data_IF_545294644163
#
_entry.id   IF_545294644163
#
_cell.length_a   1.000
_cell.length_b   1.000
_cell.length_c   1.000
_cell.angle_alpha   90.00
_cell.angle_beta   90.00
_cell.angle_gamma   90.00
#
_symmetry.space_group_name_H-M   'P 1'
#
loop_
_entity.id
_entity.type
_entity.pdbx_description
1 polymer ?
#
# COMPACT_ATOMS: atom_id res chain seq x y z
N UNK A 1 -40.39 7.76 -11.71
CA UNK A 1 -39.45 8.99 -10.98
C UNK A 1 -39.96 9.03 -9.59
N UNK A 2 -39.15 9.11 -8.65
CA UNK A 2 -37.92 8.81 -8.50
C UNK A 2 -37.86 7.39 -7.34
N UNK A 3 -37.23 6.39 -7.77
CA UNK A 3 -37.96 5.06 -6.94
C UNK A 3 -36.32 4.70 -6.62
N UNK A 4 -34.81 5.47 -6.96
CA UNK A 4 -33.66 4.96 -7.05
C UNK A 4 -32.67 5.28 -6.01
N UNK A 5 -33.24 6.24 -5.16
CA UNK A 5 -32.49 7.16 -4.41
C UNK A 5 -32.96 6.77 -2.95
N UNK A 6 -33.98 5.88 -2.55
CA UNK A 6 -33.98 4.97 -1.23
C UNK A 6 -33.10 4.60 -0.92
N UNK A 7 -32.52 3.48 -1.68
CA UNK A 7 -31.75 2.49 -1.34
C UNK A 7 -30.24 3.27 -0.85
N UNK A 8 -30.20 3.99 -1.93
CA UNK A 8 -28.96 4.88 -1.09
C UNK A 8 -29.10 5.84 -0.14
N UNK A 9 -30.47 6.10 0.39
CA UNK A 9 -30.25 6.74 1.32
C UNK A 9 -30.65 5.74 2.70
N UNK A 10 -30.92 4.46 2.61
CA UNK A 10 -31.27 3.47 3.43
C UNK A 10 -30.38 3.08 3.78
N UNK A 11 -29.06 2.79 2.73
CA UNK A 11 -27.55 2.44 3.34
C UNK A 11 -27.19 3.73 3.75
N UNK A 12 -27.19 4.67 4.02
CA UNK A 12 -26.15 6.09 4.69
C UNK A 12 -26.59 5.62 5.98
N UNK A 13 -28.03 6.21 6.34
CA UNK A 13 -28.97 5.75 7.33
C UNK A 13 -28.38 4.95 8.18
N UNK A 14 -28.44 3.57 7.59
CA UNK A 14 -27.61 2.50 8.40
C UNK A 14 -26.18 2.42 8.79
N UNK A 15 -25.47 3.21 7.98
CA UNK A 15 -23.80 3.30 8.29
C UNK A 15 -24.00 4.08 9.36
N UNK A 16 -24.87 5.21 9.49
CA UNK A 16 -24.65 6.14 10.60
C UNK A 16 -24.91 5.47 12.04
N UNK A 17 -26.33 4.64 11.95
CA UNK A 17 -27.27 4.16 12.94
C UNK A 17 -25.64 3.01 13.33
N UNK A 18 -25.31 2.14 12.58
CA UNK A 18 -24.27 0.69 12.79
C UNK A 18 -22.78 1.71 13.75
N UNK A 19 -22.74 2.82 13.38
CA UNK A 19 -21.45 3.27 14.19
C UNK A 19 -20.99 3.03 15.63
N UNK A 20 -22.21 3.41 16.05
CA UNK A 20 -21.94 3.14 17.54
C UNK A 20 -21.96 1.58 17.90
N UNK A 21 -22.92 0.63 17.55
CA UNK A 21 -22.92 -0.78 17.20
C UNK A 21 -21.29 -1.18 16.94
N UNK A 22 -20.63 -0.85 16.03
CA UNK A 22 -18.97 -1.54 15.71
C UNK A 22 -18.46 -0.36 16.91
N UNK A 23 -18.56 0.46 17.50
CA UNK A 23 -17.36 0.63 18.58
C UNK A 23 -18.03 0.12 19.69
N UNK A 24 -19.42 -0.65 20.17
CA UNK A 24 -19.09 -0.83 21.97
C UNK A 24 -18.69 -2.20 21.26
N UNK A 25 -18.98 -3.29 19.83
CA UNK A 25 -18.18 -4.40 19.45
C UNK A 25 -16.52 -4.54 19.49
N UNK A 26 -16.20 -3.12 19.13
CA UNK A 26 -14.41 -3.44 19.28
C UNK A 26 -14.10 -3.00 20.70
N UNK A 27 -14.83 -1.90 22.02
CA UNK A 27 -14.73 -2.50 22.90
C UNK A 27 -14.47 -3.45 23.79
N UNK A 28 -15.57 -4.47 23.21
CA UNK A 28 -16.12 -5.97 23.60
C UNK A 28 -15.56 -7.08 23.32
N UNK A 29 -15.26 -7.07 22.17
CA UNK A 29 -14.17 -8.33 21.17
C UNK A 29 -12.81 -7.66 20.88
N UNK A 30 -12.43 -6.65 21.39
CA UNK A 30 -11.18 -6.20 21.01
C UNK A 30 -11.61 -5.69 19.27
N UNK A 31 -10.24 -4.94 19.41
CA UNK A 31 -9.90 -4.35 17.81
C UNK A 31 -9.66 -4.93 16.18
N UNK A 32 -8.73 -5.80 16.63
CA UNK A 32 -8.71 -7.23 15.75
C UNK A 32 -9.88 -7.74 15.15
N UNK A 33 -10.42 -8.18 16.60
CA UNK A 33 -11.92 -9.28 15.99
C UNK A 33 -13.07 -8.67 15.87
N UNK A 34 -13.34 -7.23 16.04
CA UNK A 34 -14.02 -6.17 15.41
C UNK A 34 -13.99 -6.23 14.53
N UNK A 35 -12.44 -5.61 13.80
CA UNK A 35 -11.93 -5.18 12.57
C UNK A 35 -12.30 -6.81 11.23
N UNK A 36 -12.01 -7.90 11.77
CA UNK A 36 -12.23 -8.96 11.10
C UNK A 36 -13.70 -9.53 11.25
N UNK A 37 -14.38 -9.07 12.00
CA UNK A 37 -15.89 -9.04 11.65
C UNK A 37 -16.58 -8.09 10.67
N UNK A 38 -16.35 -7.17 10.83
CA UNK A 38 -16.29 -5.98 9.64
C UNK A 38 -16.30 -5.86 7.89
N UNK A 39 -14.91 -6.96 8.49
CA UNK A 39 -15.01 -7.19 6.67
C UNK A 39 -15.81 -8.37 6.52
N UNK A 40 -15.76 -9.55 7.23
CA UNK A 40 -16.96 -10.72 7.03
C UNK A 40 -18.41 -10.15 6.45
N UNK A 41 -18.98 -8.75 8.06
CA UNK A 41 -20.19 -8.34 7.65
C UNK A 41 -20.21 -7.69 5.74
N UNK A 42 -18.88 -7.32 5.47
CA UNK A 42 -18.91 -6.62 3.91
C UNK A 42 -18.81 -7.72 3.10
N UNK A 43 -18.32 -9.05 3.14
CA UNK A 43 -18.58 -10.53 2.31
C UNK A 43 -20.18 -10.92 2.37
N UNK A 44 -20.85 -10.90 3.37
CA UNK A 44 -21.91 -11.41 3.61
C UNK A 44 -23.37 -10.23 3.15
N UNK A 45 -22.85 -9.30 3.41
CA UNK A 45 -23.69 -8.10 3.17
C UNK A 45 -23.49 -7.88 1.68
N UNK A 46 -22.45 -7.76 1.01
CA UNK A 46 -22.62 -7.90 -0.52
C UNK A 46 -23.32 -9.11 -1.09
N UNK A 47 -23.09 -10.42 -0.93
CA UNK A 47 -23.44 -11.56 -1.46
C UNK A 47 -25.07 -11.34 -1.29
N UNK A 48 -25.93 -10.91 -0.16
CA UNK A 48 -27.03 -10.54 -0.38
C UNK A 48 -27.86 -9.91 -1.36
N UNK A 49 -27.10 -9.04 -2.39
CA UNK A 49 -27.28 -8.30 -3.36
C UNK A 49 -27.16 -9.18 -4.29
N UNK A 50 -27.19 -10.56 -4.56
CA UNK A 50 -27.62 -11.62 -5.46
C UNK A 50 -28.97 -11.79 -5.68
N UNK A 51 -29.72 -11.26 -4.27
CA UNK A 51 -30.86 -11.81 -4.07
C UNK A 51 -32.11 -11.31 -4.68
N UNK A 52 -32.34 -9.52 -4.62
CA UNK A 52 -32.86 -8.97 -5.52
C UNK A 52 -33.36 -9.10 -7.18
N UNK A 53 -34.34 -9.81 -7.22
CA UNK A 53 -34.92 -9.71 -8.79
C UNK A 53 -35.50 -8.67 -9.32
N UNK A 54 -35.78 -8.36 -10.47
CA UNK A 54 -36.22 -7.68 -11.49
C UNK A 54 -37.45 -6.85 -10.92
N UNK A 55 -38.03 -5.46 -10.00
CA UNK A 55 -38.77 -4.92 -10.13
C UNK A 55 -39.02 -5.32 -8.50
N UNK A 56 -38.42 -5.84 -7.58
CA UNK A 56 -38.14 -6.09 -6.15
C UNK A 56 -37.70 -4.90 -5.81
N UNK A 57 -38.38 -3.76 -5.59
CA UNK A 57 -37.18 -2.27 -5.36
C UNK A 57 -37.40 -2.48 -3.56
N UNK A 58 -38.56 -3.09 -2.52
CA UNK A 58 -38.67 -3.28 -1.75
C UNK A 58 -37.13 -3.98 -0.85
N UNK A 59 -36.75 -5.31 -1.74
CA UNK A 59 -35.78 -6.13 -1.15
C UNK A 59 -34.60 -5.39 -1.33
N UNK A 60 -34.35 -4.46 -2.39
CA UNK A 60 -33.42 -3.90 -2.68
C UNK A 60 -32.56 -2.94 -1.63
N UNK A 61 -33.94 -2.04 -1.00
CA UNK A 61 -34.18 -1.04 -0.40
C UNK A 61 -33.29 -1.53 1.23
N UNK A 62 -34.33 -2.58 1.37
CA UNK A 62 -33.82 -3.15 2.63
C UNK A 62 -32.23 -4.02 2.83
N UNK A 63 -31.93 -4.71 1.48
CA UNK A 63 -30.90 -5.21 1.11
C UNK A 63 -29.43 -3.93 1.83
N UNK A 64 -29.83 -2.63 0.71
CA UNK A 64 -28.84 -1.61 0.24
C UNK A 64 -28.97 -1.05 1.69
N UNK A 65 -29.85 -1.41 3.13
CA UNK A 65 -29.61 -0.69 4.33
C UNK A 65 -28.77 -2.02 4.99
N UNK A 66 -28.91 -3.35 5.08
CA UNK A 66 -27.66 -4.20 5.38
C UNK A 66 -26.43 -4.06 4.89
N UNK A 67 -26.45 -3.58 3.87
CA UNK A 67 -25.20 -3.18 2.85
C UNK A 67 -24.11 -2.11 3.39
N UNK A 68 -25.57 -1.12 4.22
CA UNK A 68 -24.71 0.26 5.35
C UNK A 68 -23.99 -0.06 6.25
N UNK A 69 -24.67 -0.81 6.87
CA UNK A 69 -24.04 -1.67 8.30
C UNK A 69 -22.70 -1.98 8.58
N UNK A 70 -22.08 -2.47 7.87
CA UNK A 70 -20.25 -2.78 7.52
C UNK A 70 -20.11 -1.33 7.40
N UNK A 71 -20.23 -0.61 6.62
CA UNK A 71 -19.86 1.11 5.97
C UNK A 71 -19.45 2.04 7.46
N UNK A 72 -20.60 1.60 8.79
CA UNK A 72 -20.26 2.20 9.55
C UNK A 72 -19.49 1.81 11.10
N UNK A 73 -18.45 1.01 10.26
CA UNK A 73 -17.37 0.51 11.15
C UNK A 73 -16.16 0.83 10.05
N UNK A 74 -15.91 1.92 9.65
CA UNK A 74 -14.83 2.13 8.47
C UNK A 74 -13.51 2.97 9.17
N UNK A 75 -13.52 3.51 10.38
CA UNK A 75 -13.16 4.15 11.70
C UNK A 75 -12.10 2.85 12.16
N UNK A 76 -12.51 1.47 12.22
CA UNK A 76 -11.83 0.27 12.23
C UNK A 76 -10.65 0.36 11.64
N UNK A 77 -10.77 0.41 10.35
CA UNK A 77 -9.06 0.26 9.29
C UNK A 77 -8.37 1.52 10.01
N UNK A 78 -8.89 2.66 9.84
CA UNK A 78 -7.97 3.90 10.58
C UNK A 78 -7.24 3.36 11.91
N UNK A 79 -7.80 2.68 12.70
CA UNK A 79 -7.18 2.39 14.14
C UNK A 79 -6.68 1.08 13.98
N UNK A 80 -6.76 0.56 13.38
CA UNK A 80 -5.46 -0.46 13.32
C UNK A 80 -4.82 -0.03 12.60
N UNK A 81 -4.74 1.02 11.91
CA UNK A 81 -3.28 1.89 10.90
C UNK A 81 -2.84 2.37 11.97
N UNK A 82 -3.34 3.18 13.25
CA UNK A 82 -2.50 3.97 14.14
C UNK A 82 -1.83 2.69 15.08
N UNK A 83 -2.16 1.29 14.73
CA UNK A 83 -1.32 0.12 15.60
C UNK A 83 -0.23 -0.13 15.21
N UNK A 84 -0.10 -0.33 13.60
CA UNK A 84 0.72 -0.37 12.57
C UNK A 84 2.01 0.83 12.84
N UNK A 85 0.96 2.28 12.73
CA UNK A 85 2.43 3.07 13.23
C UNK A 85 2.84 3.27 14.22
N UNK A 86 2.17 2.86 15.38
CA UNK A 86 2.81 2.68 16.97
C UNK A 86 4.22 1.45 16.65
N UNK A 87 3.52 0.19 16.23
CA UNK A 87 4.64 -0.24 15.80
C UNK A 87 5.73 -0.37 14.89
N UNK A 88 5.61 0.28 14.27
CA UNK A 88 6.48 1.17 13.01
C UNK A 88 8.08 2.18 14.18
N UNK A 89 6.96 2.97 14.72
CA UNK A 89 7.67 3.76 16.15
C UNK A 89 8.37 2.60 16.88
N UNK A 90 7.91 1.73 17.09
CA UNK A 90 8.45 1.30 17.97
C UNK A 90 9.73 0.11 17.65
N UNK A 91 9.53 0.09 16.12
CA UNK A 91 10.95 -0.86 15.40
C UNK A 91 11.91 0.91 15.21
N UNK A 92 11.49 1.72 14.87
CA UNK A 92 12.12 3.11 14.23
C UNK A 92 12.80 4.16 15.17
N UNK A 93 12.11 3.98 16.40
CA UNK A 93 12.32 4.92 17.27
C UNK A 93 11.83 6.48 17.00
N UNK A 94 11.25 6.69 15.85
CA UNK A 94 10.65 7.37 15.39
C UNK A 94 9.27 7.44 14.59
N UNK A 95 8.55 8.15 14.98
CA UNK A 95 6.92 8.10 14.40
C UNK A 95 6.75 8.76 13.42
N UNK A 96 6.51 7.42 12.34
CA UNK A 96 6.11 8.00 10.96
C UNK A 96 4.67 8.25 10.52
N UNK A 97 4.01 9.07 11.30
CA UNK A 97 2.51 9.24 11.27
C UNK A 97 2.31 9.39 9.65
N UNK A 98 2.51 10.76 9.26
CA UNK A 98 2.74 11.12 7.77
C UNK A 98 2.54 10.30 6.66
N UNK A 99 3.37 9.42 6.70
CA UNK A 99 4.23 8.79 5.46
C UNK A 99 2.73 7.22 5.66
N UNK A 100 2.57 7.22 6.55
CA UNK A 100 1.71 5.88 6.45
C UNK A 100 -0.10 6.85 6.55
N UNK A 101 -0.07 7.62 7.04
CA UNK A 101 -1.57 8.88 6.09
C UNK A 101 -1.77 8.90 4.57
N UNK A 102 -0.97 9.49 3.78
CA UNK A 102 -0.44 9.91 2.62
C UNK A 102 -0.63 8.12 1.72
N UNK A 103 0.11 6.76 2.41
CA UNK A 103 -0.30 5.70 1.88
C UNK A 103 -1.52 5.32 2.03
N UNK A 104 -2.23 5.28 3.05
CA UNK A 104 -3.85 5.11 3.68
C UNK A 104 -4.33 5.68 2.51
N UNK A 105 -4.54 7.05 2.21
CA UNK A 105 -5.58 7.96 1.68
C UNK A 105 -5.18 7.90 -0.04
N UNK A 106 -3.97 7.44 -0.56
CA UNK A 106 -3.40 7.83 -1.44
C UNK A 106 -3.94 6.45 -2.67
N UNK A 107 -3.17 5.43 -1.92
CA UNK A 107 -3.82 4.11 -2.61
C UNK A 107 -4.91 3.95 -2.70
N UNK A 108 -5.76 3.98 -2.44
CA UNK A 108 -7.12 3.92 -2.74
C UNK A 108 -7.78 4.77 -3.75
N UNK A 109 -6.97 5.88 -4.35
CA UNK A 109 -7.61 7.26 -5.12
C UNK A 109 -7.11 6.32 -6.21
N UNK A 110 -5.56 6.07 -6.32
CA UNK A 110 -4.94 5.07 -7.60
C UNK A 110 -5.81 4.31 -8.30
N UNK A 111 -5.87 3.30 -7.13
CA UNK A 111 -6.53 2.04 -7.41
C UNK A 111 -8.35 2.47 -7.97
N UNK A 112 -9.09 3.30 -7.84
CA UNK A 112 -10.48 3.80 -8.03
C UNK A 112 -10.36 3.79 -9.47
N UNK A 113 -9.83 5.20 -9.82
CA UNK A 113 -9.36 5.64 -11.39
C UNK A 113 -9.40 3.93 -12.28
N UNK A 114 -9.19 2.94 -12.20
CA UNK A 114 -8.98 1.82 -13.20
C UNK A 114 -10.19 1.18 -13.22
N UNK A 115 -10.59 1.02 -11.90
CA UNK A 115 -11.75 0.62 -11.08
C UNK A 115 -12.86 0.89 -11.54
N UNK A 116 -12.91 2.24 -12.13
CA UNK A 116 -14.08 3.03 -12.37
C UNK A 116 -14.02 2.45 -13.92
N UNK A 117 -12.94 3.20 -14.45
CA UNK A 117 -13.13 3.21 -16.05
C UNK A 117 -13.41 2.34 -16.50
N UNK A 118 -12.29 0.90 -16.45
CA UNK A 118 -12.53 -0.31 -17.08
C UNK A 118 -13.73 -0.61 -17.02
N UNK A 119 -14.68 -1.41 -16.09
CA UNK A 119 -15.66 -1.49 -16.15
C UNK A 119 -17.10 -0.91 -16.83
N UNK A 120 -16.77 0.38 -16.91
CA UNK A 120 -17.21 1.24 -18.00
C UNK A 120 -16.93 0.65 -19.35
N UNK A 121 -15.86 0.76 -19.98
CA UNK A 121 -15.46 0.72 -20.80
C UNK A 121 -15.90 -0.94 -21.23
N UNK A 122 -16.15 -1.46 -20.76
CA UNK A 122 -16.04 -3.05 -21.23
C UNK A 122 -17.87 -3.61 -21.14
N UNK A 123 -18.73 -2.29 -20.10
CA UNK A 123 -20.03 -2.34 -20.17
C UNK A 123 -20.71 -1.72 -21.78
N UNK A 124 -19.90 -0.63 -22.04
CA UNK A 124 -19.84 0.22 -23.29
C UNK A 124 -19.81 -1.02 -24.77
N UNK A 125 -18.82 -1.82 -24.70
CA UNK A 125 -17.97 -2.92 -25.58
C UNK A 125 -19.59 -3.79 -25.94
N UNK A 126 -19.48 -4.19 -24.39
CA UNK A 126 -21.05 -5.19 -24.64
C UNK A 126 -22.27 -4.76 -25.00
N UNK A 127 -22.42 -3.29 -25.26
CA UNK A 127 -23.32 -2.98 -26.14
C UNK A 127 -24.46 -2.64 -25.02
N UNK A 128 -23.98 -2.17 -23.95
CA UNK A 128 -25.32 -1.27 -22.82
C UNK A 128 -25.68 -0.40 -23.66
N UNK A 129 -27.34 -0.23 -23.64
CA UNK A 129 -28.21 0.22 -24.33
C UNK A 129 -28.42 1.51 -23.38
N UNK A 130 -28.57 2.89 -23.43
CA UNK A 130 -28.56 4.21 -22.66
C UNK A 130 -30.09 4.20 -22.32
N UNK A 131 -30.66 4.82 -21.54
CA UNK A 131 -32.32 4.90 -21.40
C UNK A 131 -32.44 6.25 -22.39
N UNK A 132 -33.73 6.11 -23.46
CA UNK A 132 -33.96 7.31 -23.94
C UNK A 132 -35.34 8.19 -23.07
N UNK A 133 -35.41 9.54 -23.18
CA UNK A 133 -36.04 10.47 -22.25
C UNK A 133 -36.68 10.04 -21.46
N UNK A 134 -35.19 9.37 -20.17
CA UNK A 134 -35.77 8.97 -18.85
C UNK A 134 -36.17 7.21 -18.86
N UNK A 135 -36.49 6.55 -19.62
CA UNK A 135 -37.27 5.30 -19.66
C UNK A 135 -35.77 4.53 -19.89
N UNK A 136 -36.17 3.60 -18.96
CA UNK A 136 -35.23 2.40 -18.96
C UNK A 136 -35.09 1.25 -20.53
N UNK A 137 -34.04 0.97 -20.67
CA UNK A 137 -34.05 0.42 -22.03
C UNK A 137 -33.93 -1.02 -21.65
N UNK A 138 -34.57 -2.09 -22.31
CA UNK A 138 -34.14 -3.31 -21.63
C UNK A 138 -32.61 -3.91 -22.05
N UNK A 139 -32.17 -4.35 -21.01
CA UNK A 139 -30.51 -5.07 -21.33
C UNK A 139 -30.74 -6.19 -21.71
N UNK A 140 -29.55 -6.55 -22.77
CA UNK A 140 -29.04 -8.07 -22.97
C UNK A 140 -28.50 -8.40 -21.62
N UNK A 141 -29.13 -9.88 -21.80
CA UNK A 141 -28.06 -11.13 -20.62
C UNK A 141 -27.01 -10.82 -20.38
N UNK A 142 -26.29 -10.60 -21.18
CA UNK A 142 -24.87 -10.47 -21.33
C UNK A 142 -24.70 -8.96 -19.83
N UNK A 143 -24.94 -8.40 -20.22
CA UNK A 143 -24.90 -6.82 -19.81
C UNK A 143 -25.42 -6.97 -18.73
N UNK A 144 -26.46 -7.44 -18.31
CA UNK A 144 -27.13 -7.37 -16.98
C UNK A 144 -26.04 -8.72 -15.95
N UNK A 145 -25.61 -9.32 -16.31
CA UNK A 145 -24.57 -10.47 -15.91
C UNK A 145 -23.48 -9.75 -15.84
N UNK A 146 -22.68 -9.28 -16.46
CA UNK A 146 -21.72 -8.81 -16.09
C UNK A 146 -21.62 -7.42 -14.95
N UNK A 147 -22.89 -7.00 -15.14
CA UNK A 147 -23.06 -5.64 -14.20
C UNK A 147 -23.16 -6.48 -12.83
N UNK A 148 -23.58 -8.02 -12.79
CA UNK A 148 -23.80 -8.50 -11.38
C UNK A 148 -22.35 -8.66 -10.93
N UNK A 149 -21.72 -9.64 -11.93
CA UNK A 149 -20.26 -9.88 -12.09
C UNK A 149 -19.26 -8.59 -11.35
N UNK A 150 -19.13 -7.87 -11.87
CA UNK A 150 -18.17 -6.48 -11.53
C UNK A 150 -18.78 -5.98 -10.16
N UNK A 151 -20.40 -5.55 -9.65
CA UNK A 151 -20.76 -5.19 -8.65
C UNK A 151 -20.65 -5.80 -8.01
N UNK A 152 -21.11 -7.09 -7.94
CA UNK A 152 -21.51 -8.23 -6.74
C UNK A 152 -20.28 -9.27 -6.12
N UNK A 153 -20.06 -9.81 -7.54
CA UNK A 153 -19.24 -11.20 -7.54
C UNK A 153 -17.46 -10.48 -7.53
N UNK A 154 -17.23 -9.78 -8.06
CA UNK A 154 -15.70 -8.93 -7.92
C UNK A 154 -15.27 -8.61 -6.50
N UNK A 155 -16.40 -7.72 -5.71
CA UNK A 155 -16.01 -7.28 -4.89
C UNK A 155 -16.11 -7.89 -3.81
N UNK A 156 -16.72 -9.39 -3.73
CA UNK A 156 -16.99 -10.04 -2.87
C UNK A 156 -15.72 -11.16 -2.78
N UNK A 157 -15.02 -11.16 -3.81
CA UNK A 157 -14.11 -11.72 -4.20
C UNK A 157 -12.89 -10.87 -3.14
N UNK A 158 -12.70 -9.76 -3.94
CA UNK A 158 -11.66 -9.30 -2.94
C UNK A 158 -11.95 -9.09 -1.40
N UNK A 159 -13.53 -8.77 -0.86
CA UNK A 159 -13.18 -8.97 0.21
C UNK A 159 -13.07 -10.40 1.06
N UNK A 160 -13.32 -11.48 0.50
CA UNK A 160 -12.57 -12.62 0.58
C UNK A 160 -11.24 -12.30 1.29
N UNK A 161 -10.34 -11.94 -0.16
CA UNK A 161 -9.09 -12.35 0.01
C UNK A 161 -8.43 -11.17 1.20
N UNK A 162 -9.35 -10.22 1.03
CA UNK A 162 -8.91 -9.20 1.96
C UNK A 162 -9.37 -9.94 3.80
N UNK A 163 -10.50 -10.45 4.05
CA UNK A 163 -10.93 -11.44 5.42
C UNK A 163 -9.44 -12.03 5.48
N UNK A 164 -8.86 -13.13 4.49
CA UNK A 164 -7.98 -14.54 4.61
C UNK A 164 -6.84 -13.59 4.35
N UNK A 165 -6.45 -12.33 3.83
CA UNK A 165 -4.82 -11.74 4.85
C UNK A 165 -5.45 -11.36 5.83
N UNK A 166 -6.33 -10.78 6.48
CA UNK A 166 -6.57 -10.27 7.61
C UNK A 166 -6.28 -11.77 9.06
N UNK A 167 -7.06 -12.52 8.98
CA UNK A 167 -6.91 -13.43 9.41
C UNK A 167 -5.99 -14.76 9.91
N UNK A 168 -4.72 -14.63 8.44
CA UNK A 168 -3.80 -15.60 8.39
C UNK A 168 -2.38 -14.91 8.24
N UNK A 169 -2.28 -13.50 7.73
CA UNK A 169 -1.26 -12.71 7.47
C UNK A 169 -0.96 -11.86 8.89
N UNK A 170 -2.16 -11.02 9.40
CA UNK A 170 -2.12 -9.97 10.21
C UNK A 170 -1.18 -10.32 11.40
N UNK A 171 -0.44 -10.17 11.69
CA UNK A 171 0.49 -10.19 13.01
C UNK A 171 0.16 -9.82 14.63
N UNK A 172 -0.52 -8.29 14.48
CA UNK A 172 -0.69 -7.82 15.84
C UNK A 172 -2.87 -8.39 16.00
N UNK A 173 -2.67 -9.49 17.15
CA UNK A 173 -4.08 -9.62 16.83
C UNK A 173 -4.70 -10.00 18.26
N UNK A 174 -3.38 -9.39 19.13
CA UNK A 174 -3.50 -10.26 20.47
C UNK A 174 -3.87 -8.08 21.51
N UNK A 175 -4.42 -7.89 22.12
CA UNK A 175 -4.29 -6.79 23.35
C UNK A 175 -3.01 -6.72 23.85
N UNK A 176 -2.11 -7.98 24.49
CA UNK A 176 -0.93 -8.12 24.86
C UNK A 176 0.15 -7.79 23.79
N UNK A 177 0.27 -7.86 22.49
CA UNK A 177 0.73 -7.54 21.98
C UNK A 177 0.90 -6.11 21.41
N UNK A 178 0.03 -5.42 21.93
CA UNK A 178 -0.08 -3.58 22.07
C UNK A 178 0.65 -3.25 22.86
N UNK A 179 0.04 -3.88 23.88
CA UNK A 179 0.60 -3.52 25.48
C UNK A 179 2.39 -3.66 25.19
N UNK A 180 2.70 -5.07 24.56
CA UNK A 180 4.03 -5.08 24.89
C UNK A 180 4.90 -4.01 24.21
N UNK A 181 4.20 -3.33 22.81
CA UNK A 181 5.20 -2.63 21.73
C UNK A 181 4.79 -1.10 22.52
N UNK A 182 4.03 -0.82 23.09
CA UNK A 182 3.97 0.67 23.87
C UNK A 182 4.58 0.32 25.11
N UNK A 183 5.06 -0.55 25.99
CA UNK A 183 5.93 -0.79 26.78
C UNK A 183 7.49 -0.61 26.31
N UNK A 184 7.47 -1.39 24.92
CA UNK A 184 8.93 -1.46 24.69
C UNK A 184 9.11 0.28 23.95
N UNK A 185 7.92 1.01 23.44
CA UNK A 185 8.75 2.44 23.35
C UNK A 185 9.12 2.98 24.18
N UNK A 186 8.78 2.99 25.26
CA UNK A 186 8.68 3.68 27.42
C UNK A 186 10.29 3.10 27.31
N UNK A 187 10.20 2.09 27.03
CA UNK A 187 11.84 1.71 27.72
C UNK A 187 12.86 2.46 26.55
N UNK A 188 12.70 2.10 25.63
CA UNK A 188 13.45 3.07 24.30
C UNK A 188 13.85 4.46 24.62
N UNK A 189 12.62 5.26 25.09
CA UNK A 189 12.65 6.71 25.65
C UNK A 189 13.36 6.93 27.00
N UNK A 190 13.38 5.55 27.57
CA UNK A 190 14.40 5.86 29.22
C UNK A 190 15.47 5.19 28.98
N UNK A 191 16.01 4.36 28.06
CA UNK A 191 16.84 3.60 27.46
C UNK A 191 17.69 3.75 26.45
N UNK A 192 18.83 3.56 25.88
CA UNK A 192 19.53 3.45 24.58
C UNK A 192 19.97 1.98 24.68
N UNK A 193 19.12 0.83 25.39
CA UNK A 193 19.48 -0.44 25.67
C UNK A 193 18.54 -1.60 24.25
N UNK A 194 19.00 -2.56 23.85
CA UNK A 194 17.97 -3.10 22.95
C UNK A 194 17.21 -3.45 23.26
N UNK A 195 15.57 -3.52 22.99
CA UNK A 195 14.35 -4.26 23.35
C UNK A 195 14.00 -5.10 22.37
N UNK A 196 13.27 -6.38 23.01
CA UNK A 196 12.70 -7.20 22.43
C UNK A 196 11.57 -6.94 21.81
N UNK A 197 11.49 -7.40 20.44
CA UNK A 197 10.65 -7.34 19.69
C UNK A 197 9.41 -8.40 19.74
N UNK A 198 7.91 -7.99 20.17
CA UNK A 198 7.14 -8.41 21.14
C UNK A 198 6.38 -9.62 19.49
N UNK A 199 7.03 -9.54 18.10
CA UNK A 199 6.21 -9.72 17.21
C UNK A 199 7.15 -11.20 16.67
N UNK A 200 8.41 -10.15 16.55
CA UNK A 200 9.58 -11.18 15.80
C UNK A 200 10.57 -11.73 16.92
N UNK A 201 10.46 -11.39 18.00
CA UNK A 201 11.59 -11.71 19.41
C UNK A 201 13.10 -11.45 19.01
N UNK A 202 13.16 -10.38 18.14
CA UNK A 202 14.57 -9.96 17.94
C UNK A 202 15.09 -8.61 18.55
N UNK A 203 16.21 -8.94 19.06
CA UNK A 203 16.78 -7.65 19.27
C UNK A 203 16.62 -6.81 18.84
N UNK A 204 15.82 -5.19 18.75
CA UNK A 204 15.96 -4.16 18.09
C UNK A 204 16.97 -3.22 19.05
N UNK A 205 17.40 -2.25 18.07
CA UNK A 205 18.29 -0.66 18.79
C UNK A 205 17.65 0.29 17.87
N UNK A 206 16.89 1.14 18.57
CA UNK A 206 15.95 2.03 17.55
C UNK A 206 17.23 2.95 17.23
N UNK A 207 17.01 3.40 15.95
CA UNK A 207 18.08 4.51 15.18
C UNK A 207 17.49 6.00 16.00
N UNK A 208 18.74 6.59 16.93
CA UNK A 208 18.63 7.44 16.69
C UNK A 208 19.65 8.32 15.90
N UNK A 209 18.72 9.58 14.95
CA UNK A 209 19.23 10.54 13.99
C UNK A 209 19.33 12.04 15.04
N UNK A 210 20.11 12.71 14.79
CA UNK A 210 20.47 14.31 15.72
C UNK A 210 19.24 15.31 14.58
N UNK A 211 18.98 16.15 14.75
CA UNK A 211 17.79 16.52 13.81
C UNK A 211 18.57 17.12 12.05
N UNK A 212 19.77 17.30 12.18
CA UNK A 212 20.64 17.60 11.03
C UNK A 212 20.42 16.28 10.24
N UNK A 213 20.42 15.27 11.09
CA UNK A 213 20.44 14.12 10.05
C UNK A 213 19.35 13.41 9.92
N UNK A 214 18.15 13.68 10.68
CA UNK A 214 16.90 13.37 9.93
C UNK A 214 16.31 14.43 8.97
N UNK A 215 16.46 15.37 8.95
CA UNK A 215 16.44 16.21 7.77
C UNK A 215 17.31 15.48 6.44
N UNK A 216 18.44 15.15 6.47
CA UNK A 216 19.30 14.07 5.15
C UNK A 216 18.42 12.84 5.46
N UNK A 217 17.85 12.57 6.48
CA UNK A 217 17.21 11.02 6.28
C UNK A 217 16.20 10.96 5.29
N UNK A 218 15.25 11.92 5.74
CA UNK A 218 13.80 12.31 5.20
C UNK A 218 14.15 12.79 3.55
N UNK A 219 15.50 13.35 3.44
CA UNK A 219 15.67 13.73 1.84
C UNK A 219 16.12 12.11 1.20
N UNK A 220 16.54 11.32 1.69
CA UNK A 220 16.79 10.08 1.70
C UNK A 220 16.05 9.26 1.07
N UNK A 221 14.91 8.89 1.80
CA UNK A 221 13.93 8.33 1.74
C UNK A 221 13.21 8.18 0.35
N UNK A 222 13.55 9.44 -0.49
CA UNK A 222 12.86 9.66 -1.89
C UNK A 222 13.39 8.95 -2.43
N UNK A 223 14.83 8.52 -2.09
CA UNK A 223 15.56 7.36 -3.72
C UNK A 223 15.75 6.23 -3.04
N UNK A 224 16.11 5.10 -3.72
CA UNK A 224 15.77 3.96 -3.82
C UNK A 224 17.15 3.58 -3.35
N UNK A 225 17.30 1.97 -2.40
CA UNK A 225 18.55 1.82 -1.85
C UNK A 225 19.86 1.66 -2.78
N UNK A 226 19.68 1.05 -4.08
CA UNK A 226 20.61 0.80 -5.18
C UNK A 226 21.25 2.39 -5.31
N UNK A 227 20.33 2.95 -5.85
CA UNK A 227 20.66 4.70 -5.95
C UNK A 227 21.86 5.51 -4.70
N UNK A 228 20.98 5.12 -3.56
CA UNK A 228 22.03 5.88 -2.55
C UNK A 228 23.30 4.92 -2.33
N UNK A 229 23.46 3.20 -2.39
CA UNK A 229 24.60 2.78 -2.12
C UNK A 229 25.84 3.25 -3.82
N UNK A 230 25.24 3.60 -4.52
CA UNK A 230 26.27 3.69 -5.59
C UNK A 230 26.68 5.69 -5.36
N UNK A 231 25.36 6.64 -4.54
CA UNK A 231 25.83 7.69 -4.32
C UNK A 231 26.94 7.98 -3.10
N UNK A 232 26.89 6.89 -2.14
CA UNK A 232 28.11 6.24 -0.98
C UNK A 232 29.01 6.48 -1.36
N UNK A 233 29.63 5.20 -2.25
CA UNK A 233 30.23 4.41 -3.32
C UNK A 233 31.28 6.02 -3.98
N UNK A 234 30.35 6.25 -4.72
CA UNK A 234 31.62 7.22 -5.23
C UNK A 234 31.38 9.12 -4.74
N UNK A 235 30.74 8.96 -4.11
CA UNK A 235 30.94 10.16 -2.90
C UNK A 235 29.90 11.34 -3.91
N UNK A 236 30.22 11.06 -5.10
CA UNK A 236 28.96 11.89 -5.57
C UNK A 236 27.40 11.90 -5.93
N UNK A 237 26.84 13.11 -4.86
CA UNK A 237 25.65 13.82 -5.51
C UNK A 237 24.91 13.67 -6.94
N UNK A 238 25.77 14.22 -7.89
CA UNK A 238 25.01 14.78 -8.93
C UNK A 238 24.67 13.42 -9.56
N UNK A 239 25.15 11.93 -9.12
CA UNK A 239 24.43 11.19 -9.82
C UNK A 239 22.98 10.84 -9.13
N UNK A 240 22.52 11.46 -8.63
CA UNK A 240 20.94 11.34 -7.96
C UNK A 240 20.99 12.56 -8.83
N UNK A 241 20.96 13.81 -8.90
CA UNK A 241 20.42 14.45 -9.56
C UNK A 241 20.02 13.97 -11.16
N UNK A 242 21.32 13.72 -11.45
CA UNK A 242 21.11 13.22 -13.41
C UNK A 242 20.48 12.30 -13.34
N UNK A 243 19.84 10.98 -12.62
CA UNK A 243 18.74 9.52 -12.82
C UNK A 243 17.68 10.82 -12.42
N UNK A 244 17.35 11.50 -11.36
CA UNK A 244 16.46 12.08 -11.36
C UNK A 244 15.78 13.17 -12.85
N UNK A 245 16.61 13.31 -13.19
CA UNK A 245 16.42 14.17 -14.39
C UNK A 245 16.21 13.02 -15.63
N UNK A 246 16.53 12.53 -15.37
CA UNK A 246 16.35 10.89 -16.77
C UNK A 246 15.34 10.53 -16.19
N UNK A 247 14.71 9.97 -15.60
CA UNK A 247 13.13 10.01 -15.04
C UNK A 247 11.90 11.19 -15.05
N UNK A 248 12.30 12.30 -14.92
CA UNK A 248 11.49 13.82 -15.76
C UNK A 248 11.15 13.20 -17.59
N UNK A 249 12.29 13.14 -17.92
CA UNK A 249 12.35 13.04 -19.33
C UNK A 249 11.67 12.20 -19.56
N UNK A 250 11.66 10.55 -19.20
CA UNK A 250 10.92 9.80 -19.65
C UNK A 250 9.61 9.55 -19.32
N UNK A 251 9.35 10.51 -18.14
CA UNK A 251 7.79 10.73 -17.40
C UNK A 251 7.24 11.58 -18.79
N UNK A 252 7.84 12.69 -18.94
CA UNK A 252 7.28 13.76 -19.40
C UNK A 252 6.99 13.26 -21.27
N UNK A 253 8.13 12.48 -21.94
CA UNK A 253 7.98 11.99 -23.19
C UNK A 253 6.58 10.88 -23.10
N UNK A 254 6.30 10.26 -22.01
CA UNK A 254 5.65 9.09 -21.92
C UNK A 254 3.91 10.11 -21.95
N UNK A 255 4.33 10.92 -20.47
CA UNK A 255 2.80 11.57 -20.75
C UNK A 255 2.57 12.34 -22.38
N UNK A 256 3.17 12.99 -22.63
CA UNK A 256 3.49 13.97 -24.19
C UNK A 256 2.94 12.43 -25.26
N UNK A 257 3.65 11.20 -25.23
CA UNK A 257 2.89 9.90 -26.09
C UNK A 257 1.82 9.68 -25.87
N UNK A 258 1.11 9.48 -24.21
CA UNK A 258 -0.35 9.10 -24.12
C UNK A 258 -0.70 10.31 -24.14
N UNK A 259 -0.62 11.33 -24.30
CA UNK A 259 -1.92 12.24 -24.01
C UNK A 259 -1.87 12.80 -25.54
N UNK A 260 -0.81 12.71 -26.90
CA UNK A 260 -1.38 12.83 -28.12
C UNK A 260 -2.02 11.06 -29.08
N UNK A 261 -1.72 10.39 -28.20
CA UNK A 261 -2.69 9.21 -28.79
C UNK A 261 -3.84 8.62 -28.11
N UNK A 262 -3.76 9.41 -27.22
CA UNK A 262 -5.79 10.25 -26.36
C UNK A 262 -5.97 10.98 -27.03
N UNK A 263 -5.27 12.18 -27.98
CA UNK A 263 -6.64 12.88 -28.40
C UNK A 263 -6.74 12.29 -30.00
N UNK A 264 -5.89 11.72 -30.61
CA UNK A 264 -5.80 10.92 -31.71
C UNK A 264 -7.38 10.07 -31.99
N UNK A 265 -6.52 9.14 -30.72
CA UNK A 265 -7.55 7.88 -30.53
C UNK A 265 -8.98 8.33 -30.13
N UNK A 266 -9.29 9.32 -29.59
CA UNK A 266 -10.73 9.59 -28.89
C UNK A 266 -11.36 10.06 -30.16
N UNK A 267 -10.69 11.15 -31.33
CA UNK A 267 -11.29 11.74 -32.83
C UNK A 267 -11.55 10.73 -33.54
N UNK A 268 -10.55 9.41 -33.33
CA UNK A 268 -10.71 8.36 -34.94
C UNK A 268 -11.76 6.93 -34.08
N UNK A 269 -11.59 6.66 -32.76
CA UNK A 269 -12.36 5.58 -32.24
C UNK A 269 -13.18 5.44 -31.25
N UNK A 270 -13.51 7.00 -31.00
CA UNK A 270 -14.42 6.96 -29.65
C UNK A 270 -16.01 6.79 -30.44
N UNK A 271 -16.41 7.01 -31.37
CA UNK A 271 -18.04 7.09 -32.14
C UNK A 271 -17.84 5.39 -32.39
N UNK A 272 -16.98 4.67 -32.57
CA UNK A 272 -16.72 3.06 -32.44
C UNK A 272 -16.67 2.11 -31.12
N UNK A 273 -18.00 1.37 -31.14
CA UNK A 273 -18.61 0.94 -29.63
C UNK A 273 -17.40 -0.03 -29.66
N UNK A 274 -16.90 -0.75 -30.59
CA UNK A 274 -15.54 -1.58 -29.99
C UNK A 274 -14.54 -0.92 -29.86
N UNK A 275 -14.14 -0.09 -30.73
CA UNK A 275 -12.51 0.89 -30.50
C UNK A 275 -12.62 1.83 -29.19
N UNK A 276 -13.91 2.24 -29.02
CA UNK A 276 -13.93 2.90 -27.80
C UNK A 276 -12.78 2.55 -26.21
N UNK A 277 -12.70 1.13 -26.26
CA UNK A 277 -11.50 0.55 -25.01
C UNK A 277 -10.29 1.53 -25.23
N UNK A 278 -9.78 1.42 -26.58
CA UNK A 278 -8.56 1.90 -26.54
C UNK A 278 -8.51 3.31 -25.70
N UNK A 279 -9.34 4.78 -26.41
CA UNK A 279 -9.04 6.00 -25.68
C UNK A 279 -9.09 5.81 -24.33
N UNK A 280 -10.24 5.27 -23.53
CA UNK A 280 -10.37 4.94 -22.12
C UNK A 280 -9.07 4.56 -21.83
N UNK A 281 -8.48 3.51 -22.24
CA UNK A 281 -7.22 3.06 -21.51
C UNK A 281 -5.88 4.17 -21.57
N UNK A 282 -6.18 4.61 -23.10
CA UNK A 282 -4.78 5.83 -22.64
C UNK A 282 -5.32 6.83 -21.88
N UNK A 283 -6.24 7.25 -21.82
CA UNK A 283 -6.79 8.52 -20.69
C UNK A 283 -5.87 7.73 -19.36
N UNK A 284 -6.50 6.93 -18.89
CA UNK A 284 -5.99 5.96 -17.91
C UNK A 284 -4.39 6.13 -17.17
N UNK A 285 -3.79 5.62 -18.18
CA UNK A 285 -2.19 5.34 -18.57
C UNK A 285 -2.06 7.11 -18.65
N UNK A 286 -2.23 7.98 -19.28
CA UNK A 286 -1.72 8.85 -19.13
C UNK A 286 -2.02 9.72 -18.03
N UNK A 287 -2.77 9.28 -17.01
CA UNK A 287 -2.87 10.02 -15.66
C UNK A 287 -2.21 9.33 -15.26
N UNK A 288 -1.94 8.01 -14.83
CA UNK A 288 -0.57 7.27 -14.16
C UNK A 288 0.61 8.21 -14.66
N UNK A 289 0.89 8.15 -15.88
CA UNK A 289 2.07 8.80 -16.17
C UNK A 289 2.56 10.02 -15.79
N UNK A 290 1.07 11.17 -16.18
CA UNK A 290 1.79 12.45 -15.15
C UNK A 290 1.77 12.20 -13.80
N UNK A 291 0.74 11.39 -13.15
CA UNK A 291 0.85 11.41 -11.45
C UNK A 291 2.77 10.99 -11.28
N UNK A 292 3.31 9.98 -11.99
CA UNK A 292 4.82 9.41 -12.62
C UNK A 292 5.91 11.09 -12.22
N UNK A 293 5.19 11.67 -13.42
CA UNK A 293 6.06 12.93 -13.66
C UNK A 293 5.74 13.77 -12.38
N UNK A 294 4.80 13.95 -11.96
CA UNK A 294 4.86 14.78 -10.91
C UNK A 294 5.82 14.20 -9.59
N UNK A 295 5.90 12.92 -8.99
CA UNK A 295 6.71 12.33 -8.36
C UNK A 295 7.90 12.34 -8.75
N UNK A 296 8.76 12.60 -9.96
CA UNK A 296 9.75 12.46 -10.57
C UNK A 296 10.25 13.70 -10.39
N UNK A 297 9.32 14.93 -10.44
CA UNK A 297 10.21 16.30 -10.36
C UNK A 297 9.86 16.52 -9.28
N UNK A 298 9.11 16.08 -7.93
CA UNK A 298 9.52 15.83 -6.49
C UNK A 298 10.91 15.42 -6.15
N UNK A 299 11.18 14.50 -6.58
CA UNK A 299 11.96 14.04 -6.40
C UNK A 299 13.66 13.98 -6.69
N UNK A 300 13.59 15.47 -8.28
CA UNK A 300 14.28 15.88 -8.45
C UNK A 300 14.59 17.33 -7.77
N UNK A 301 13.75 17.78 -7.29
CA UNK A 301 13.94 18.84 -5.99
C UNK A 301 14.27 18.36 -4.93
N UNK A 302 13.95 17.08 -4.07
CA UNK A 302 14.79 16.54 -3.18
C UNK A 302 16.37 16.36 -3.50
N UNK A 303 16.73 15.89 -4.42
CA UNK A 303 17.69 15.79 -4.91
C UNK A 303 18.98 17.06 -4.98
N UNK A 304 18.14 18.03 -5.50
CA UNK A 304 19.04 19.27 -5.14
C UNK A 304 19.01 19.84 -4.52
N UNK A 305 18.18 19.09 -3.31
CA UNK A 305 18.62 19.84 -2.02
C UNK A 305 19.59 19.38 -0.98
N UNK A 306 19.67 17.96 -1.54
CA UNK A 306 21.23 17.15 -0.87
C UNK A 306 22.45 18.15 -1.77
N UNK A 307 22.07 18.80 -2.84
CA UNK A 307 23.52 19.17 -2.94
C UNK A 307 23.73 20.22 -1.64
N UNK A 308 23.07 20.95 -0.91
CA UNK A 308 23.33 21.48 0.05
C UNK A 308 23.89 21.11 1.41
N UNK A 309 23.88 19.91 1.73
CA UNK A 309 24.60 19.41 2.74
C UNK A 309 25.89 18.68 2.19
N UNK A 310 26.77 18.68 4.14
CA UNK A 310 27.78 18.50 3.69
C UNK A 310 28.64 17.18 3.46
N UNK A 311 28.79 17.03 2.66
CA UNK A 311 29.20 15.22 1.84
C UNK A 311 29.62 14.28 2.54
N UNK A 312 30.25 15.08 3.83
CA UNK A 312 30.63 13.92 5.05
C UNK A 312 29.30 13.55 5.89
N UNK A 313 28.67 14.03 6.46
CA UNK A 313 27.11 13.98 7.10
C UNK A 313 26.61 13.60 6.10
N UNK A 314 26.32 13.09 4.93
CA UNK A 314 25.44 12.37 3.89
C UNK A 314 25.97 10.91 4.18
N UNK A 315 27.43 10.66 3.67
CA UNK A 315 27.21 9.32 3.99
C UNK A 315 27.41 8.50 4.92
N UNK A 316 27.99 9.20 6.71
CA UNK A 316 27.48 8.64 7.47
C UNK A 316 26.00 8.45 7.87
N UNK A 317 25.22 9.07 7.24
CA UNK A 317 23.59 9.13 7.30
C UNK A 317 22.96 8.05 6.43
N UNK A 318 23.74 7.75 5.76
CA UNK A 318 23.53 6.83 4.21
C UNK A 318 23.93 5.24 4.80
N UNK A 319 24.89 5.26 5.46
CA UNK A 319 25.46 4.16 5.49
C UNK A 319 24.62 3.34 6.96
N UNK A 320 24.58 4.60 8.16
CA UNK A 320 23.14 4.55 9.02
C UNK A 320 21.92 3.68 8.27
N UNK A 321 21.59 4.35 7.70
CA UNK A 321 19.97 4.36 6.68
C UNK A 321 20.52 2.82 6.28
N UNK A 322 21.41 2.78 5.48
CA UNK A 322 21.85 1.06 4.80
C UNK A 322 21.77 0.24 5.53
N UNK A 323 22.28 0.07 6.91
CA UNK A 323 22.62 -0.43 7.74
C UNK A 323 21.18 -1.00 8.89
N UNK A 324 20.59 0.01 8.94
CA UNK A 324 19.16 -0.26 9.85
C UNK A 324 18.24 -0.84 8.29
N UNK A 325 18.43 -0.45 7.33
CA UNK A 325 17.72 -1.24 6.24
C UNK A 325 17.98 -2.87 6.08
N UNK A 326 19.33 -2.99 6.08
CA UNK A 326 19.78 -4.74 6.08
C UNK A 326 19.31 -5.61 7.77
N UNK A 327 19.45 -4.69 8.80
CA UNK A 327 18.86 -5.65 9.91
C UNK A 327 17.40 -5.84 9.81
N UNK A 328 16.71 -4.78 9.25
CA UNK A 328 15.65 -4.71 9.19
C UNK A 328 15.11 -6.01 7.86
N UNK A 329 15.59 -6.37 7.20
CA UNK A 329 15.58 -7.42 5.95
C UNK A 329 15.44 -8.52 6.59
N UNK A 330 16.74 -8.96 7.61
CA UNK A 330 16.77 -9.81 8.49
C UNK A 330 15.69 -10.52 9.33
N UNK A 331 14.88 -9.38 9.71
CA UNK A 331 14.00 -9.36 11.09
C UNK A 331 12.49 -9.73 9.90
N UNK A 332 12.18 -9.09 9.07
CA UNK A 332 11.58 -9.39 8.17
C UNK A 332 11.27 -10.90 7.39
N UNK A 333 12.22 -11.45 6.88
CA UNK A 333 12.66 -12.60 6.70
C UNK A 333 11.84 -13.95 7.41
N UNK A 334 12.45 -13.39 8.74
CA UNK A 334 11.74 -14.14 9.74
C UNK A 334 10.52 -14.08 10.05
N UNK A 335 9.60 -12.88 10.25
CA UNK A 335 8.06 -13.26 9.80
C UNK A 335 7.60 -14.09 8.56
N UNK A 336 8.16 -13.33 7.38
CA UNK A 336 8.00 -14.12 6.52
C UNK A 336 7.84 -15.61 6.29
N UNK A 337 9.14 -15.96 6.90
CA UNK A 337 9.12 -17.36 7.08
C UNK A 337 8.47 -17.72 8.18
N UNK A 338 7.94 -17.54 9.06
CA UNK A 338 6.91 -18.28 10.02
C UNK A 338 5.39 -18.11 9.26
N UNK A 339 5.16 -16.95 8.74
CA UNK A 339 4.01 -17.23 8.00
C UNK A 339 3.70 -17.71 6.71
N UNK A 340 5.12 -18.09 6.02
CA UNK A 340 4.86 -18.96 4.87
C UNK A 340 5.11 -20.21 5.04
N UNK A 341 5.54 -20.53 6.38
CA UNK A 341 5.74 -21.89 6.70
C UNK A 341 4.15 -22.54 7.14
N UNK A 342 3.42 -21.48 7.27
CA UNK A 342 1.94 -21.87 6.99
C UNK A 342 1.26 -22.18 6.25
N UNK A 343 1.17 -21.10 5.06
CA UNK A 343 0.50 -20.82 3.67
C UNK A 343 1.26 -22.09 2.98
N UNK A 344 2.69 -22.50 3.02
CA UNK A 344 3.26 -23.96 2.37
C UNK A 344 2.11 -25.10 3.10
N UNK A 345 1.42 -25.02 4.20
CA UNK A 345 1.21 -26.54 4.92
C UNK A 345 -0.25 -26.30 4.53
N UNK A 346 -0.94 -25.50 3.49
CA UNK A 346 -2.63 -25.52 3.07
C UNK A 346 -1.95 -25.52 1.55
N UNK A 347 -0.93 -25.65 0.58
CA UNK A 347 -0.86 -25.54 -0.58
C UNK A 347 -0.85 -27.21 -1.04
N UNK A 348 -1.90 -27.64 -2.19
CA UNK A 348 -1.75 -29.37 -2.39
C UNK A 348 -0.02 -29.76 -3.52
N UNK A 349 0.09 -30.80 -2.73
CA UNK A 349 1.81 -31.31 -3.11
C UNK A 349 2.37 -30.71 -4.19
N UNK A 350 2.01 -30.03 -5.28
CA UNK A 350 1.98 -30.05 -7.13
C UNK A 350 3.53 -28.99 -6.89
N UNK A 351 2.98 -28.13 -5.81
CA UNK A 351 4.30 -26.76 -6.05
C UNK A 351 5.26 -26.70 -5.18
N UNK A 352 5.89 -27.43 -4.71
CA UNK A 352 7.52 -27.73 -3.80
C UNK A 352 8.62 -27.70 -4.69
N UNK A 353 8.81 -25.37 -5.09
CA UNK A 353 9.53 -25.33 -5.98
C UNK A 353 11.06 -24.79 -4.74
N UNK A 354 11.96 -25.07 -5.15
CA UNK A 354 13.55 -25.25 -4.36
C UNK A 354 13.49 -23.82 -3.67
N UNK A 355 14.04 -23.82 -2.83
CA UNK A 355 14.09 -22.63 -1.71
C UNK A 355 15.99 -22.72 -2.30
N UNK A 356 16.34 -21.16 -2.59
CA UNK A 356 17.57 -20.75 -2.60
C UNK A 356 18.25 -20.62 -0.97
N UNK A 357 19.16 -21.79 -0.72
CA UNK A 357 20.05 -21.34 0.39
C UNK A 357 20.86 -19.99 0.28
N UNK A 358 20.81 -19.66 1.82
CA UNK A 358 21.28 -18.09 1.98
C UNK A 358 23.34 -18.22 1.93
N UNK A 359 23.57 -17.78 1.06
CA UNK A 359 25.40 -17.72 1.28
C UNK A 359 25.61 -17.16 2.64
N UNK A 360 27.07 -18.24 2.86
CA UNK A 360 27.08 -18.35 3.81
C UNK A 360 28.19 -17.60 4.27
N UNK A 361 28.33 -16.57 5.43
CA UNK A 361 28.94 -15.80 6.08
C UNK A 361 30.50 -15.73 6.37
N UNK A 362 31.13 -17.48 5.99
CA UNK A 362 32.74 -17.78 5.74
C UNK A 362 33.45 -17.65 4.87
N UNK A 363 32.70 -16.28 3.59
CA UNK A 363 34.13 -16.31 2.83
C UNK A 363 33.93 -14.76 2.79
N UNK A 364 33.36 -13.56 3.52
CA UNK A 364 33.23 -12.55 4.29
C UNK A 364 34.55 -12.28 5.03
N UNK A 365 34.78 -13.20 6.30
CA UNK A 365 35.71 -12.75 7.04
C UNK A 365 36.94 -13.14 6.97
N UNK A 366 37.75 -13.44 5.50
CA UNK A 366 38.50 -13.72 5.04
C UNK A 366 38.98 -12.59 4.57
N UNK A 367 38.45 -11.00 4.43
CA UNK A 367 38.94 -9.93 4.03
C UNK A 367 39.16 -9.02 4.95
N UNK A 368 38.98 -9.41 6.38
CA UNK A 368 38.75 -8.62 7.68
C UNK A 368 40.48 -8.85 7.50
N UNK A 369 40.89 -9.90 8.12
CA UNK A 369 42.04 -10.93 8.39
C UNK A 369 43.28 -10.10 7.48
N UNK A 370 43.20 -9.83 5.93
CA UNK A 370 43.92 -9.36 5.37
C UNK A 370 44.32 -7.58 5.18
N UNK A 371 43.15 -7.25 5.58
CA UNK A 371 43.54 -5.32 5.59
C UNK A 371 44.43 -5.18 7.08
N UNK A 372 44.20 -5.93 8.20
CA UNK A 372 45.01 -5.70 9.50
C UNK A 372 46.35 -6.13 9.44
N UNK A 373 46.83 -6.58 8.28
CA UNK A 373 48.58 -6.49 8.32
C UNK A 373 49.24 -5.83 7.84
N UNK A 374 48.89 -4.90 7.19
CA UNK A 374 48.91 -3.87 6.62
C UNK A 374 49.00 -2.48 7.01
N UNK A 375 49.38 -2.21 8.44
CA UNK A 375 49.30 -1.24 9.20
C UNK A 375 50.70 -0.43 8.53
N UNK A 376 50.86 0.69 8.32
CA UNK A 376 51.50 1.42 8.36
C UNK A 376 52.21 1.51 9.40
N UNK A 377 53.64 2.02 9.45
CA UNK A 377 54.36 2.00 10.87
C UNK A 377 54.52 3.73 10.86
N UNK A 378 54.48 4.03 12.19
CA UNK A 378 54.80 5.51 12.22
C UNK A 378 55.78 5.93 12.59
N UNK A 379 56.19 7.25 11.72
CA UNK A 379 57.72 8.18 11.70
C UNK A 379 57.68 8.88 11.81
N UNK A 380 57.55 9.47 13.26
CA UNK A 380 57.64 10.84 14.12
C UNK A 380 59.01 10.83 15.00
N UNK A 381 59.60 12.37 14.37
CA UNK A 381 60.87 13.22 15.07
C UNK A 381 62.17 12.27 14.55
N UNK A 382 63.26 13.26 15.18
CA UNK A 382 62.84 14.88 14.52
C UNK A 382 63.63 15.10 13.15
#
# INVERSE_FOLDING_TARGET
>A
MPRNGGAAAALLIAAVLASPLWLLLANKLGKYRAWALYNFANVVSNALLFIPGEGQNLALICIAAVNGIPIGGQFLVSSVLSDIIDYDEFLYGVRNEGIFSVYATLIPKFVAIPASAVPLAVLNLLGFKEPVDGTTQQQSEAVTQYVKMMFILFPLLCYLVGLFIKLFLFPIKSPKTHEAIREGILQQQRSDGEVQDPITGALIKPMRLDEEEEDVAYLLENFSAALLRRVAEEKDCNIAVKEMRRQINKGAAATAVLGIGTAVTAALLLEDQVWSIVPVSMVVLMGFSLCYLVVAVLRFQAARSLRKHMQDILVLVIAKVLDYKACRGSAVSRVSCQSSSFIVRFLPPMLKRRQVAPIPLSSLATFEQKSSKDGYTTAVGP
#
